data_IF_500259759347
#
_entry.id   IF_500259759347
#
_cell.length_a   1.000
_cell.length_b   1.000
_cell.length_c   1.000
_cell.angle_alpha   90.00
_cell.angle_beta   90.00
_cell.angle_gamma   90.00
#
_symmetry.space_group_name_H-M   'P 1'
#
loop_
_entity.id
_entity.type
_entity.pdbx_description
1 polymer ?
#
# COMPACT_ATOMS: atom_id res chain seq x y z
N UNK A 1 21.39 3.37 3.12
CA UNK A 1 22.59 2.97 3.75
C UNK A 1 22.72 2.13 4.45
N UNK A 2 23.49 0.96 4.56
CA UNK A 2 24.01 -0.31 4.58
C UNK A 2 23.50 -0.65 6.55
N UNK A 3 23.82 0.53 7.08
CA UNK A 3 23.33 0.71 8.97
C UNK A 3 22.22 0.88 8.83
N UNK A 4 21.35 1.57 8.01
CA UNK A 4 19.31 1.78 8.18
C UNK A 4 18.98 0.17 9.39
N UNK A 5 18.78 0.03 10.66
CA UNK A 5 17.86 -0.92 10.46
C UNK A 5 16.61 -1.82 10.18
N UNK A 6 16.65 -2.70 9.59
CA UNK A 6 15.63 -2.84 8.74
C UNK A 6 14.31 -3.25 9.69
N UNK A 7 13.20 -2.35 9.44
CA UNK A 7 11.89 -2.30 10.15
C UNK A 7 11.93 -3.92 10.54
N UNK A 8 10.99 -3.82 11.94
CA UNK A 8 10.58 -5.05 12.18
C UNK A 8 8.95 -5.32 11.39
N UNK A 9 8.94 -6.53 10.83
CA UNK A 9 7.87 -6.77 9.97
C UNK A 9 6.59 -7.11 10.66
N UNK A 10 5.42 -6.56 11.03
CA UNK A 10 4.17 -7.15 12.10
C UNK A 10 3.04 -7.16 10.86
N UNK A 11 2.26 -8.79 11.38
CA UNK A 11 1.69 -9.16 10.67
C UNK A 11 0.17 -8.63 11.39
N UNK A 12 0.03 -8.29 13.08
CA UNK A 12 -0.64 -8.67 13.96
C UNK A 12 -1.51 -6.99 14.02
N UNK A 13 -2.69 -7.14 13.70
CA UNK A 13 -3.09 -5.90 13.39
C UNK A 13 -3.76 -4.87 14.71
N UNK A 14 -3.80 -6.17 15.61
CA UNK A 14 -4.41 -5.85 16.98
C UNK A 14 -3.09 -4.89 17.62
N UNK A 15 -2.15 -4.70 17.04
CA UNK A 15 -0.63 -3.94 17.22
C UNK A 15 -0.79 -2.39 16.81
N UNK A 16 -1.57 -2.26 15.69
CA UNK A 16 -2.06 -1.12 15.18
C UNK A 16 -2.94 0.15 16.20
N UNK A 17 -2.23 1.43 15.80
CA UNK A 17 -3.44 2.24 16.76
C UNK A 17 -4.82 2.45 16.15
N UNK A 18 -5.40 2.44 16.77
CA UNK A 18 -7.25 2.41 16.73
C UNK A 18 -7.45 3.19 15.58
N UNK A 19 -6.54 4.32 15.38
CA UNK A 19 -7.51 4.78 14.15
C UNK A 19 -6.62 4.45 12.65
N UNK A 20 -5.58 3.74 12.88
CA UNK A 20 -4.91 3.37 11.96
C UNK A 20 -5.95 1.82 11.46
N UNK A 21 -6.05 1.05 12.43
CA UNK A 21 -6.36 -0.13 12.26
C UNK A 21 -8.12 -0.02 11.54
N UNK A 22 -8.71 1.17 11.93
CA UNK A 22 -10.11 1.65 11.46
C UNK A 22 -9.71 1.93 9.67
N UNK A 23 -8.89 2.55 9.41
CA UNK A 23 -8.69 3.33 8.25
C UNK A 23 -8.47 2.18 7.34
N UNK A 24 -7.31 1.23 7.61
CA UNK A 24 -7.24 -0.20 7.16
C UNK A 24 -8.55 -0.97 7.06
N UNK A 25 -9.23 -1.28 8.28
CA UNK A 25 -10.79 -1.64 7.92
C UNK A 25 -11.32 -1.41 6.58
N UNK A 26 -11.87 0.10 7.00
CA UNK A 26 -12.68 0.48 5.97
C UNK A 26 -12.43 0.60 4.82
N UNK A 27 -10.83 0.44 4.25
CA UNK A 27 -10.72 0.04 3.06
C UNK A 27 -10.33 -1.30 2.41
N UNK A 28 -10.63 -1.95 3.32
CA UNK A 28 -10.58 -3.72 2.99
C UNK A 28 -12.05 -3.77 2.39
N UNK A 29 -12.87 -3.51 3.59
CA UNK A 29 -14.41 -3.59 3.38
C UNK A 29 -14.89 -3.05 2.15
N UNK A 30 -14.52 -1.32 1.44
CA UNK A 30 -14.81 -1.27 0.68
C UNK A 30 -13.92 -2.04 -0.18
N UNK A 31 -13.33 -2.82 -0.68
CA UNK A 31 -12.60 -3.46 -1.21
C UNK A 31 -13.47 -4.89 -1.83
N UNK A 32 -13.55 -5.56 -0.52
CA UNK A 32 -14.75 -6.84 -0.86
C UNK A 32 -15.91 -6.58 -1.38
N UNK A 33 -16.52 -5.03 -1.22
CA UNK A 33 -17.76 -4.68 -1.84
C UNK A 33 -17.68 -4.55 -3.31
N UNK A 34 -16.60 -4.73 -4.51
CA UNK A 34 -16.48 -4.72 -5.92
C UNK A 34 -16.71 -2.94 -6.12
N UNK A 35 -17.31 -2.44 -5.70
CA UNK A 35 -17.88 -1.12 -6.29
C UNK A 35 -16.59 -0.15 -5.51
N UNK A 36 -15.67 0.73 -6.55
CA UNK A 36 -14.79 1.30 -6.39
C UNK A 36 -15.03 2.74 -5.67
N UNK A 37 -16.41 3.29 -5.71
CA UNK A 37 -16.76 4.18 -5.46
C UNK A 37 -16.97 4.02 -4.04
N UNK A 38 -16.83 2.66 -3.15
CA UNK A 38 -17.05 3.15 -1.87
C UNK A 38 -15.78 3.65 -1.06
N UNK A 39 -14.44 3.62 -2.41
CA UNK A 39 -13.14 4.81 -1.63
C UNK A 39 -13.32 5.84 -1.42
N UNK A 40 -13.93 6.51 -2.27
CA UNK A 40 -14.31 8.20 -2.21
C UNK A 40 -14.56 8.85 -1.03
N UNK A 41 -15.19 8.12 0.23
CA UNK A 41 -15.54 8.66 1.15
C UNK A 41 -13.66 8.74 1.83
N UNK A 42 -13.26 7.90 1.71
CA UNK A 42 -11.79 7.92 2.12
C UNK A 42 -10.68 8.59 1.57
N UNK A 43 -10.81 8.43 0.71
CA UNK A 43 -9.37 9.50 0.06
C UNK A 43 -9.27 10.80 0.49
N UNK A 44 -10.31 11.83 1.33
CA UNK A 44 -10.20 12.41 1.31
C UNK A 44 -10.45 13.60 0.51
N UNK A 45 -9.85 15.05 0.32
CA UNK A 45 -9.92 16.51 -0.61
C UNK A 45 -8.66 17.20 0.10
N UNK A 46 -8.63 18.20 -0.72
CA UNK A 46 -7.49 18.85 0.00
C UNK A 46 -6.51 18.61 -0.41
N UNK A 47 -5.89 19.62 1.28
CA UNK A 47 -4.04 18.88 1.58
C UNK A 47 -4.58 17.60 2.30
N UNK A 48 -5.46 16.72 2.40
CA UNK A 48 -5.73 15.97 3.39
C UNK A 48 -5.95 14.86 2.22
N UNK A 49 -6.15 15.13 1.14
CA UNK A 49 -6.59 14.06 -0.26
C UNK A 49 -5.01 13.03 -0.28
N UNK A 50 -5.78 11.83 -0.26
CA UNK A 50 -4.58 10.66 -0.79
C UNK A 50 -3.85 10.47 -1.80
N UNK A 51 -2.83 10.37 -1.89
CA UNK A 51 -2.00 10.34 -2.75
C UNK A 51 -1.94 9.34 -3.96
N UNK A 52 -2.97 9.00 -5.29
CA UNK A 52 -2.70 7.94 -5.87
C UNK A 52 -1.93 7.87 -7.15
N UNK A 53 -0.64 9.03 -7.00
CA UNK A 53 0.26 8.77 -7.98
C UNK A 53 1.47 9.80 -7.56
N UNK A 54 2.38 8.99 -8.29
CA UNK A 54 4.00 9.45 -8.34
C UNK A 54 3.87 11.23 -8.56
N UNK A 55 3.03 11.18 -9.58
CA UNK A 55 2.72 12.93 -10.57
C UNK A 55 1.16 13.22 -10.20
N UNK A 56 1.80 14.14 -10.34
CA UNK A 56 0.05 14.97 -10.24
C UNK A 56 -1.18 14.90 -11.49
N UNK A 57 -2.16 14.37 -10.61
CA UNK A 57 -3.71 14.02 -11.21
C UNK A 57 -4.33 15.11 -11.65
N UNK A 58 -5.16 15.10 -12.77
CA UNK A 58 -6.03 15.66 -12.81
C UNK A 58 -7.13 15.53 -13.18
N UNK A 59 -8.22 15.98 -11.96
CA UNK A 59 -9.91 15.55 -12.13
C UNK A 59 -10.07 14.80 -11.16
N UNK A 60 -11.40 13.58 -11.07
CA UNK A 60 -11.29 12.72 -10.12
C UNK A 60 -10.40 11.63 -9.73
N UNK A 61 -10.50 11.61 -8.38
CA UNK A 61 -9.62 10.41 -8.16
C UNK A 61 -10.08 8.96 -8.22
N UNK A 62 -11.22 8.78 -7.77
CA UNK A 62 -11.97 7.65 -8.37
C UNK A 62 -11.89 6.84 -9.93
N UNK A 63 -12.27 8.46 -10.71
CA UNK A 63 -12.08 7.88 -12.18
C UNK A 63 -10.41 7.80 -12.81
N UNK A 64 -9.68 8.35 -12.22
CA UNK A 64 -8.31 7.98 -11.79
C UNK A 64 -7.99 6.49 -11.90
N UNK A 65 -8.00 6.13 -10.58
CA UNK A 65 -8.12 5.02 -10.16
C UNK A 65 -8.57 3.50 -11.25
N UNK A 66 -9.89 4.17 -11.10
CA UNK A 66 -10.78 3.13 -12.41
C UNK A 66 -10.26 2.72 -13.62
N UNK A 67 -9.30 4.15 -14.22
CA UNK A 67 -8.52 3.93 -15.55
C UNK A 67 -7.36 3.02 -15.50
N UNK A 68 -6.39 2.96 -14.10
CA UNK A 68 -5.43 1.81 -14.17
C UNK A 68 -5.88 0.93 -14.10
N UNK A 69 -7.23 0.54 -13.70
CA UNK A 69 -7.46 -1.32 -13.93
C UNK A 69 -8.06 -1.35 -15.24
N UNK A 70 -7.49 -2.57 -15.81
CA UNK A 70 -7.17 -3.70 -16.47
C UNK A 70 -9.00 -4.04 -16.66
N UNK A 71 -9.85 -4.09 -15.88
CA UNK A 71 -11.23 -3.91 -15.83
C UNK A 71 -12.16 -2.58 -15.85
N UNK A 72 -13.04 -2.57 -16.98
CA UNK A 72 -13.94 -1.56 -17.12
C UNK A 72 -14.35 -0.65 -15.27
N UNK A 73 -14.21 -2.06 -14.28
CA UNK A 73 -15.21 -1.33 -13.22
C UNK A 73 -14.27 -1.08 -12.19
N UNK A 74 -12.62 -0.85 -12.31
CA UNK A 74 -11.77 -0.89 -11.27
C UNK A 74 -12.06 -2.09 -10.26
N UNK A 75 -12.07 -3.28 -10.80
CA UNK A 75 -12.23 -3.85 -9.75
C UNK A 75 -10.80 -5.01 -9.35
N UNK A 76 -9.94 -4.59 -10.57
CA UNK A 76 -8.74 -5.28 -10.62
C UNK A 76 -7.99 -4.44 -9.78
N UNK A 77 -7.80 -2.71 -9.28
CA UNK A 77 -7.38 -1.80 -8.54
C UNK A 77 -7.56 -2.54 -7.24
N UNK A 78 -9.38 -2.82 -7.13
CA UNK A 78 -9.74 -3.01 -5.65
C UNK A 78 -9.00 -4.37 -5.14
N UNK A 79 -8.57 -5.63 -6.26
CA UNK A 79 -7.70 -6.57 -5.63
C UNK A 79 -6.40 -6.44 -5.10
N UNK A 80 -6.19 -5.70 -6.23
CA UNK A 80 -4.53 -5.13 -5.51
C UNK A 80 -4.46 -4.22 -4.45
N UNK A 81 -5.14 -3.44 -4.09
CA UNK A 81 -5.52 -2.62 -2.74
C UNK A 81 -5.88 -3.69 -1.61
N UNK A 82 -6.42 -4.67 -1.66
CA UNK A 82 -7.22 -5.89 -1.09
C UNK A 82 -5.59 -6.62 -0.54
N UNK A 83 -4.96 -6.90 -1.50
CA UNK A 83 -3.72 -8.09 -1.49
C UNK A 83 -2.74 -7.28 -0.72
N UNK A 84 -2.63 -5.92 -1.37
CA UNK A 84 -1.31 -5.53 -0.31
C UNK A 84 -1.92 -5.10 1.13
N UNK A 85 -2.73 -4.58 1.40
CA UNK A 85 -3.63 -4.59 2.65
C UNK A 85 -3.24 -5.39 3.58
N UNK A 86 -3.50 -6.97 2.95
CA UNK A 86 -3.72 -8.22 3.75
C UNK A 86 -2.12 -8.92 3.64
N UNK A 87 -0.83 -8.16 3.32
CA UNK A 87 0.28 -8.22 3.65
C UNK A 87 0.42 -7.92 4.98
N UNK A 88 1.75 -7.78 5.32
CA UNK A 88 2.60 -7.94 6.52
C UNK A 88 2.54 -6.38 6.03
N UNK A 89 3.14 -5.29 7.60
CA UNK A 89 3.54 -4.01 7.02
C UNK A 89 4.52 -3.60 8.31
N UNK A 90 5.04 -2.63 8.14
CA UNK A 90 6.09 -1.95 8.92
C UNK A 90 5.74 -0.58 9.47
N UNK A 91 6.29 -0.07 10.72
CA UNK A 91 6.11 1.10 11.27
C UNK A 91 7.01 1.79 11.13
N UNK A 92 7.46 3.31 10.39
CA UNK A 92 8.23 3.81 10.04
C UNK A 92 8.34 5.42 10.28
N UNK A 93 9.71 6.03 10.80
CA UNK A 93 9.83 7.23 11.49
C UNK A 93 9.22 7.58 12.60
N UNK A 94 9.07 6.68 13.46
CA UNK A 94 8.08 6.58 14.91
C UNK A 94 8.90 7.56 15.85
N UNK A 95 7.57 8.64 16.20
CA UNK A 95 7.52 9.79 17.00
C UNK A 95 8.30 10.99 15.73
N UNK A 96 8.48 10.83 14.79
CA UNK A 96 8.19 11.80 13.56
C UNK A 96 7.53 12.85 13.10
N UNK A 97 7.50 13.71 12.18
CA UNK A 97 6.37 14.12 11.64
C UNK A 97 5.96 13.32 10.29
N UNK A 98 6.58 12.24 10.05
CA UNK A 98 6.98 11.91 8.88
C UNK A 98 6.42 9.92 9.16
N UNK A 99 6.30 9.74 10.44
CA UNK A 99 5.39 8.49 10.81
C UNK A 99 4.14 8.09 9.96
N UNK A 100 4.66 6.79 9.69
CA UNK A 100 3.72 5.78 8.95
C UNK A 100 3.38 4.72 8.84
N UNK A 101 2.20 3.55 8.88
CA UNK A 101 2.37 2.62 8.72
C UNK A 101 2.03 2.00 7.42
N UNK A 102 3.00 1.27 6.70
CA UNK A 102 2.91 1.04 5.31
C UNK A 102 2.81 -0.86 5.18
N UNK A 103 2.13 -0.63 3.88
CA UNK A 103 1.90 -1.79 3.29
C UNK A 103 2.40 -1.81 1.58
N UNK A 104 3.13 -3.27 1.61
CA UNK A 104 3.62 -4.32 1.93
C UNK A 104 4.88 -4.14 2.72
N UNK A 105 5.08 -4.58 3.58
CA UNK A 105 6.43 -4.77 4.37
C UNK A 105 7.70 -4.47 3.22
N UNK A 106 7.93 -5.07 2.06
CA UNK A 106 8.51 -5.33 1.24
C UNK A 106 8.64 -4.08 0.70
N UNK A 107 7.97 -2.84 0.71
CA UNK A 107 8.49 -1.17 0.22
C UNK A 107 9.79 -1.02 1.45
N UNK A 108 9.70 -1.66 2.36
CA UNK A 108 11.04 -1.04 3.72
C UNK A 108 12.08 -2.18 3.92
N UNK A 109 12.15 -3.39 2.70
CA UNK A 109 12.76 -4.48 2.98
C UNK A 109 13.66 -4.70 1.99
N UNK A 110 15.30 -5.36 1.60
CA UNK A 110 15.94 -5.30 0.74
C UNK A 110 15.88 -6.78 0.39
N UNK A 111 15.37 -6.93 -0.95
CA UNK A 111 14.40 -8.32 -1.41
C UNK A 111 15.24 -9.05 -1.58
N UNK A 112 16.53 -9.11 -1.51
CA UNK A 112 17.68 -10.33 -2.09
C UNK A 112 17.53 -10.79 -0.22
N UNK A 113 16.94 -10.68 0.63
CA UNK A 113 17.25 -10.64 2.08
C UNK A 113 15.86 -11.24 2.94
N UNK A 114 14.56 -11.10 1.74
CA UNK A 114 13.57 -12.06 1.79
C UNK A 114 13.85 -13.81 2.11
N UNK A 115 13.00 -14.20 3.01
CA UNK A 115 13.36 -15.84 3.41
C UNK A 115 12.05 -16.34 2.23
N UNK A 116 12.10 -18.21 2.30
CA UNK A 116 11.07 -18.49 1.69
C UNK A 116 9.54 -18.34 2.11
N UNK A 117 9.71 -17.90 2.90
CA UNK A 117 7.80 -17.63 3.61
C UNK A 117 7.73 -16.60 2.54
N UNK A 118 8.41 -15.16 2.93
CA UNK A 118 8.28 -14.02 2.90
C UNK A 118 8.45 -13.58 1.34
N UNK A 119 8.86 -15.00 0.31
CA UNK A 119 9.19 -14.72 -1.14
C UNK A 119 7.67 -14.90 -1.58
N UNK A 120 6.70 -16.36 -0.91
CA UNK A 120 5.58 -16.78 -1.25
C UNK A 120 4.35 -15.79 -0.95
N UNK A 121 4.51 -15.32 0.11
CA UNK A 121 3.95 -14.16 0.31
C UNK A 121 4.07 -12.74 -0.80
N UNK A 122 4.98 -12.51 -1.21
CA UNK A 122 5.15 -11.49 -2.56
C UNK A 122 4.71 -11.75 -3.55
N UNK A 123 5.13 -13.32 -4.18
CA UNK A 123 4.34 -13.69 -5.27
C UNK A 123 2.45 -13.99 -5.52
N UNK A 124 1.63 -13.45 -3.76
CA UNK A 124 1.13 -12.84 -4.03
C UNK A 124 0.09 -12.03 -4.63
N UNK A 125 1.13 -11.23 -4.39
CA UNK A 125 0.98 -9.45 -5.14
C UNK A 125 1.45 -9.50 -6.06
N UNK A 126 3.00 -10.14 -6.90
CA UNK A 126 3.37 -9.83 -7.78
C UNK A 126 3.97 -11.13 -8.64
N UNK A 127 3.89 -10.55 -9.80
CA UNK A 127 4.39 -12.36 -10.80
C UNK A 127 5.70 -12.91 -10.60
N UNK A 128 6.76 -13.97 -10.98
CA UNK A 128 8.12 -13.44 -10.81
C UNK A 128 8.46 -12.95 -12.15
N UNK A 129 8.28 -12.89 -13.20
CA UNK A 129 8.29 -11.83 -13.88
C UNK A 129 9.03 -10.67 -13.12
N UNK A 130 7.78 -9.36 -12.90
CA UNK A 130 8.16 -8.42 -11.97
C UNK A 130 8.71 -8.57 -10.53
N UNK A 131 9.04 -9.43 -10.12
CA UNK A 131 10.16 -9.80 -9.03
C UNK A 131 11.69 -10.00 -9.85
N UNK A 132 11.77 -10.48 -10.93
CA UNK A 132 13.01 -10.07 -11.42
C UNK A 132 13.10 -8.86 -11.90
N UNK A 133 12.62 -7.99 -12.73
CA UNK A 133 12.34 -6.65 -12.86
C UNK A 133 12.51 -5.85 -11.40
N UNK A 134 12.39 -6.44 -10.24
CA UNK A 134 12.53 -5.37 -9.08
C UNK A 134 13.65 -5.81 -8.57
N UNK A 135 14.53 -7.05 -8.73
CA UNK A 135 15.81 -7.62 -8.42
C UNK A 135 16.57 -6.76 -9.34
N UNK A 136 16.68 -6.37 -10.74
CA UNK A 136 17.16 -5.77 -10.99
C UNK A 136 17.54 -3.82 -10.63
N UNK A 137 15.91 -3.75 -10.40
CA UNK A 137 16.21 -2.28 -10.32
C UNK A 137 16.66 -2.28 -8.82
N UNK A 138 16.55 -3.05 -7.68
CA UNK A 138 17.30 -3.23 -6.44
C UNK A 138 15.84 -2.60 -5.19
N UNK A 139 14.56 -2.48 -5.95
CA UNK A 139 13.61 -1.97 -4.77
C UNK A 139 12.38 -2.89 -4.93
N UNK A 140 11.21 -2.74 -4.00
CA UNK A 140 9.84 -3.17 -4.64
C UNK A 140 9.00 -1.61 -5.20
N UNK A 141 8.82 -2.02 -6.38
CA UNK A 141 8.04 -1.13 -7.02
C UNK A 141 6.69 -1.14 -7.12
N UNK A 142 6.06 -1.85 -6.84
CA UNK A 142 4.91 -2.30 -6.92
C UNK A 142 3.84 -1.52 -6.04
N UNK A 143 2.50 -1.52 -6.00
CA UNK A 143 1.53 -0.79 -5.21
C UNK A 143 1.88 -0.71 -3.62
N UNK A 144 1.75 0.67 -2.99
CA UNK A 144 1.99 0.02 -1.54
C UNK A 144 0.99 1.48 -1.02
N UNK A 145 0.81 1.20 0.25
CA UNK A 145 -0.69 2.18 1.13
C UNK A 145 0.26 2.51 2.01
N UNK A 146 0.21 3.78 2.59
CA UNK A 146 0.66 4.24 3.78
C UNK A 146 -0.47 4.15 4.16
N UNK A 147 -1.01 4.64 5.82
CA UNK A 147 -1.72 5.36 6.72
C UNK A 147 -0.68 5.55 7.75
N UNK A 148 -1.54 7.67 8.16
CA UNK A 148 -0.78 8.17 9.40
C UNK A 148 -1.13 6.91 10.78
N UNK A 149 -0.57 7.56 11.89
CA UNK A 149 -0.88 7.72 13.45
C UNK A 149 -2.24 8.17 13.75
N UNK A 150 -2.93 9.23 12.74
CA UNK A 150 -4.04 10.10 12.66
C UNK A 150 -5.24 8.85 11.91
N UNK A 151 -5.03 7.75 11.69
CA UNK A 151 -5.76 7.14 10.61
C UNK A 151 -6.35 8.19 8.96
N UNK A 152 -5.08 8.51 8.47
CA UNK A 152 -5.37 9.19 7.44
C UNK A 152 -4.81 8.51 6.54
N UNK A 153 -5.57 7.91 5.30
CA UNK A 153 -4.80 7.47 4.31
C UNK A 153 -3.93 8.11 2.97
N UNK A 154 -2.94 8.13 3.85
CA UNK A 154 -1.55 9.24 3.12
C UNK A 154 -1.49 8.89 1.44
N UNK A 155 -1.25 7.63 1.01
CA UNK A 155 -1.04 7.12 -0.30
C UNK A 155 -1.72 5.51 -0.66
N UNK A 156 -2.09 5.81 -1.86
CA UNK A 156 -1.50 4.25 -2.50
C UNK A 156 -1.53 4.38 -3.69
N UNK A 157 -0.09 4.34 -4.27
CA UNK A 157 0.21 4.27 -5.14
C UNK A 157 1.49 3.26 -5.77
N UNK A 158 1.92 2.81 -6.70
CA UNK A 158 2.31 2.42 -7.63
C UNK A 158 4.16 2.93 -7.75
N UNK A 159 5.27 2.16 -7.50
CA UNK A 159 6.29 3.09 -7.62
C UNK A 159 6.57 2.67 -9.19
N UNK A 160 7.65 3.74 -9.22
CA UNK A 160 8.66 3.53 -10.55
C UNK A 160 10.24 2.75 -10.20
#
# INVERSE_FOLDING_TARGET
>A
DPETPVPEVVYDLGKLPEPVRRMHDLIVEACKGGDIEKLRPLIGTGESMTQISLTDIDGDAIAFLKGLSGDPDGQEILAILEEVLNAGYVHLDAGTPQELYVWPYFFALPLDKLDAKQRVELFKIVTAGDFNDMKQFGAYIFYRVGITPAGQWSFFVAGD
#
